data_IF_967847508432
#
_entry.id   IF_967847508432
#
_cell.length_a   1.000
_cell.length_b   1.000
_cell.length_c   1.000
_cell.angle_alpha   90.00
_cell.angle_beta   90.00
_cell.angle_gamma   90.00
#
_symmetry.space_group_name_H-M   'P 1'
#
loop_
_entity.id
_entity.type
_entity.pdbx_description
1 polymer ?
#
# COMPACT_ATOMS: atom_id res chain seq x y z
N UNK A 1 -18.23 21.21 -0.29
CA UNK A 1 -19.05 20.38 0.87
C UNK A 1 -18.12 18.95 0.71
N UNK A 2 -17.79 18.30 1.79
CA UNK A 2 -16.97 17.17 2.08
C UNK A 2 -17.12 16.00 0.87
N UNK A 3 -18.03 16.19 -0.10
CA UNK A 3 -18.56 15.23 -1.46
C UNK A 3 -17.27 14.76 -2.49
N UNK A 4 -16.46 16.06 -1.83
CA UNK A 4 -15.38 16.61 -3.09
C UNK A 4 -14.54 15.58 -2.77
N UNK A 5 -14.17 15.85 -1.60
CA UNK A 5 -12.67 15.22 -1.03
C UNK A 5 -12.57 14.13 -1.08
N UNK A 6 -13.85 13.04 -0.79
CA UNK A 6 -14.07 11.68 -0.83
C UNK A 6 -13.34 10.62 -2.11
N UNK A 7 -14.57 11.67 -3.40
CA UNK A 7 -14.03 11.37 -4.53
C UNK A 7 -12.24 11.37 -5.39
N UNK A 8 -11.38 12.29 -4.01
CA UNK A 8 -10.45 12.85 -4.83
C UNK A 8 -9.17 11.76 -4.51
N UNK A 9 -9.82 11.50 -2.93
CA UNK A 9 -8.61 11.02 -2.20
C UNK A 9 -7.92 9.57 -3.01
N UNK A 10 -8.51 8.71 -3.37
CA UNK A 10 -8.18 7.59 -4.36
C UNK A 10 -7.98 7.87 -5.85
N UNK A 11 -7.97 8.88 -5.89
CA UNK A 11 -7.86 9.41 -7.44
C UNK A 11 -5.98 9.92 -7.19
N UNK A 12 -5.97 10.60 -6.05
CA UNK A 12 -4.99 11.11 -5.98
C UNK A 12 -3.91 10.00 -5.31
N UNK A 13 -4.48 8.87 -4.87
CA UNK A 13 -3.05 7.50 -5.28
C UNK A 13 -3.10 7.20 -5.86
N UNK A 14 -3.64 7.19 -7.21
CA UNK A 14 -3.33 6.65 -8.52
C UNK A 14 -3.02 7.97 -9.25
N UNK A 15 -2.18 8.99 -9.10
CA UNK A 15 -1.49 10.15 -9.12
C UNK A 15 -2.24 11.31 -9.16
N UNK A 16 -2.61 11.62 -8.14
CA UNK A 16 -3.12 13.03 -8.13
C UNK A 16 -2.77 13.65 -6.92
N UNK A 17 -3.15 14.62 -6.29
CA UNK A 17 -2.57 16.04 -5.58
C UNK A 17 -1.95 15.36 -4.02
N UNK A 18 -1.12 15.98 -3.14
CA UNK A 18 -0.23 15.60 -2.28
C UNK A 18 -1.63 15.93 -0.87
N UNK A 19 -2.42 16.65 -1.45
CA UNK A 19 -3.36 16.74 -0.21
C UNK A 19 -4.43 16.46 -0.04
N UNK A 20 -4.60 14.99 -1.26
CA UNK A 20 -5.37 14.38 -1.36
C UNK A 20 -4.94 13.00 -0.62
N UNK A 21 -3.63 12.74 -0.78
CA UNK A 21 -2.86 11.63 -0.39
C UNK A 21 -2.35 11.84 1.13
N UNK A 22 -2.32 13.14 1.77
CA UNK A 22 -2.34 13.79 2.88
C UNK A 22 -3.67 13.09 3.86
N UNK A 23 -4.96 13.62 2.89
CA UNK A 23 -6.39 13.25 3.59
C UNK A 23 -6.49 12.00 3.90
N UNK A 24 -5.89 11.21 2.85
CA UNK A 24 -5.95 9.84 3.25
C UNK A 24 -5.28 9.16 4.22
N UNK A 25 -3.68 9.20 4.02
CA UNK A 25 -2.77 9.27 5.06
C UNK A 25 -3.40 9.13 6.48
N UNK A 26 -4.22 10.38 7.03
CA UNK A 26 -4.88 11.22 8.16
C UNK A 26 -6.10 9.69 8.56
N UNK A 27 -6.72 9.52 7.39
CA UNK A 27 -7.80 8.36 7.52
C UNK A 27 -7.19 7.05 7.82
N UNK A 28 -6.61 6.73 7.17
CA UNK A 28 -5.72 5.37 7.53
C UNK A 28 -4.77 5.57 8.82
N UNK A 29 -4.44 6.59 9.55
CA UNK A 29 -3.80 6.46 10.71
C UNK A 29 -4.93 6.60 11.38
N UNK A 30 -6.18 6.77 11.44
CA UNK A 30 -6.60 7.16 12.49
C UNK A 30 -6.73 5.24 12.24
N UNK A 31 -7.32 4.63 11.85
CA UNK A 31 -7.50 3.12 11.65
C UNK A 31 -6.47 2.48 12.20
N UNK A 32 -5.36 2.90 11.89
CA UNK A 32 -4.04 1.69 12.10
C UNK A 32 -2.98 2.17 13.22
N UNK A 33 -2.93 3.78 13.69
CA UNK A 33 -2.45 4.42 14.67
C UNK A 33 -2.77 3.62 16.22
N UNK A 34 -1.68 3.57 17.11
CA UNK A 34 -2.10 3.45 18.62
C UNK A 34 -2.29 5.05 18.69
N UNK A 35 -3.14 5.39 19.21
CA UNK A 35 -3.71 7.17 19.19
C UNK A 35 -2.38 7.33 20.37
N UNK A 36 -1.58 8.44 20.04
CA UNK A 36 -1.02 9.20 20.79
C UNK A 36 -2.05 10.15 21.61
N UNK A 37 -2.44 10.22 22.94
CA UNK A 37 -3.55 10.92 23.82
C UNK A 37 -3.44 12.35 23.43
N UNK A 38 -4.15 13.08 22.85
CA UNK A 38 -5.61 12.59 23.80
C UNK A 38 -6.79 13.18 22.30
N UNK A 39 -6.41 11.89 21.81
CA UNK A 39 -7.82 12.03 20.86
C UNK A 39 -8.57 10.76 20.94
N UNK A 40 -10.45 11.01 21.03
CA UNK A 40 -10.53 9.90 21.45
C UNK A 40 -10.66 8.86 20.57
N UNK A 41 -10.20 7.87 20.30
CA UNK A 41 -9.99 7.00 19.06
C UNK A 41 -11.39 6.55 18.36
N UNK A 42 -11.37 6.61 17.67
CA UNK A 42 -12.82 6.50 16.99
C UNK A 42 -12.65 5.05 16.93
N UNK A 43 -13.98 4.17 17.76
CA UNK A 43 -14.39 2.83 17.88
C UNK A 43 -13.62 1.97 17.34
N UNK A 44 -12.46 1.28 17.62
CA UNK A 44 -12.12 0.13 16.52
C UNK A 44 -12.57 -0.70 16.13
N UNK A 45 -12.90 -0.38 15.04
CA UNK A 45 -13.26 -1.21 13.57
C UNK A 45 -13.03 -2.32 14.01
N UNK A 46 -14.12 -3.29 14.75
CA UNK A 46 -13.51 -4.82 14.68
C UNK A 46 -13.26 -5.33 13.21
N UNK A 47 -12.35 -6.08 13.65
CA UNK A 47 -11.18 -6.44 11.90
C UNK A 47 -10.68 -5.71 11.24
N UNK A 48 -10.32 -4.47 11.48
CA UNK A 48 -9.75 -3.71 10.69
C UNK A 48 -10.33 -3.07 9.21
N UNK A 49 -11.79 -3.37 9.34
CA UNK A 49 -12.19 -2.95 8.41
C UNK A 49 -13.24 -1.30 8.77
N UNK A 50 -12.87 -0.40 8.24
CA UNK A 50 -14.35 0.86 8.43
C UNK A 50 -14.63 1.28 6.98
N UNK A 51 -16.22 1.47 7.60
CA UNK A 51 -17.01 1.96 6.37
C UNK A 51 -16.74 3.70 6.70
N UNK A 52 -16.99 3.99 5.47
CA UNK A 52 -17.29 5.82 5.18
C UNK A 52 -18.86 5.70 4.20
N UNK A 53 -19.76 6.53 5.18
CA UNK A 53 -20.51 6.78 4.38
C UNK A 53 -20.51 7.97 3.58
N UNK A 54 -21.25 8.29 2.60
CA UNK A 54 -21.03 8.49 1.62
C UNK A 54 -22.20 8.58 0.63
N UNK A 55 -23.29 9.42 0.68
CA UNK A 55 -24.50 9.35 -0.33
C UNK A 55 -24.28 9.37 -1.53
N UNK A 56 -24.56 8.36 -2.40
CA UNK A 56 -24.89 9.18 -3.88
C UNK A 56 -23.50 8.71 -4.81
N UNK A 57 -22.39 7.93 -4.45
CA UNK A 57 -20.81 7.95 -5.06
C UNK A 57 -20.68 6.48 -5.54
N UNK A 58 -19.54 6.46 -6.17
CA UNK A 58 -19.09 5.64 -7.01
C UNK A 58 -18.33 4.94 -5.54
N UNK A 59 -18.47 3.42 -5.60
CA UNK A 59 -17.74 2.63 -4.47
C UNK A 59 -16.31 3.05 -4.44
N UNK A 60 -15.93 2.95 -3.13
CA UNK A 60 -14.64 2.95 -3.35
C UNK A 60 -13.73 2.51 -2.48
N UNK A 61 -12.70 1.94 -2.23
CA UNK A 61 -11.67 0.45 -1.60
C UNK A 61 -10.55 1.29 -1.51
N UNK A 62 -10.09 1.13 0.08
CA UNK A 62 -8.55 1.22 0.05
C UNK A 62 -8.42 0.13 1.25
N UNK A 63 -7.50 -0.84 0.69
CA UNK A 63 -6.53 -1.88 1.75
C UNK A 63 -5.05 -1.48 1.50
N UNK A 64 -4.92 -1.37 3.29
CA UNK A 64 -3.55 -1.23 3.67
C UNK A 64 -2.86 -2.28 4.39
N UNK A 65 -1.92 -3.08 3.70
CA UNK A 65 -1.06 -4.16 3.57
C UNK A 65 0.28 -3.96 4.95
N UNK A 66 0.49 -3.66 5.62
CA UNK A 66 1.15 -3.44 6.86
C UNK A 66 3.01 -4.75 6.29
N UNK A 67 3.46 -4.24 6.53
CA UNK A 67 4.90 -5.06 6.57
C UNK A 67 4.79 -5.34 8.07
N UNK A 68 5.09 -6.95 8.02
CA UNK A 68 5.10 -7.58 9.11
C UNK A 68 6.54 -7.39 9.99
N UNK A 69 6.46 -7.07 11.07
CA UNK A 69 7.05 -7.27 11.98
C UNK A 69 8.43 -7.74 11.58
N UNK A 70 9.61 -6.89 11.53
CA UNK A 70 10.87 -7.76 10.75
C UNK A 70 11.41 -7.65 9.84
N UNK A 71 10.10 -7.67 9.12
CA UNK A 71 9.95 -8.31 7.68
C UNK A 71 11.03 -6.77 7.03
N UNK A 72 11.81 -7.17 5.82
CA UNK A 72 12.59 -6.06 5.12
C UNK A 72 11.64 -5.41 4.10
N UNK A 73 12.74 -4.09 4.31
CA UNK A 73 11.72 -3.16 3.92
C UNK A 73 11.87 -2.95 2.31
N UNK A 74 13.22 -3.57 2.05
CA UNK A 74 13.77 -3.73 0.67
C UNK A 74 12.88 -5.03 -0.25
N UNK A 75 12.81 -5.70 0.55
CA UNK A 75 11.49 -6.71 -0.25
C UNK A 75 10.36 -6.49 -0.42
N UNK A 76 9.72 -5.24 0.32
CA UNK A 76 8.60 -4.70 0.50
C UNK A 76 8.51 -3.97 -0.56
N UNK A 77 9.30 -2.98 -0.94
CA UNK A 77 9.63 -1.95 -2.10
C UNK A 77 9.74 -2.94 -3.46
N UNK A 78 10.35 -3.83 -3.57
CA UNK A 78 10.71 -4.57 -4.62
C UNK A 78 9.46 -5.27 -5.09
N UNK A 79 8.70 -5.91 -3.67
CA UNK A 79 7.45 -6.39 -4.57
C UNK A 79 6.14 -5.56 -4.91
N UNK A 80 6.41 -3.86 -3.80
CA UNK A 80 5.42 -2.84 -4.75
C UNK A 80 5.74 -3.16 -6.25
N UNK A 81 6.76 -2.58 -6.50
CA UNK A 81 7.37 -2.82 -7.92
C UNK A 81 7.07 -3.63 -8.97
N UNK A 82 6.63 -4.39 -8.22
CA UNK A 82 6.56 -5.70 -9.20
C UNK A 82 5.05 -6.19 -9.31
N UNK A 83 4.23 -5.81 -8.20
CA UNK A 83 2.88 -5.56 -8.03
C UNK A 83 2.31 -4.46 -9.22
N UNK A 84 2.75 -3.54 -8.84
CA UNK A 84 1.95 -2.47 -9.12
C UNK A 84 1.27 -2.18 -10.88
N UNK A 85 2.84 -2.58 -11.93
CA UNK A 85 1.55 -2.38 -13.63
C UNK A 85 1.12 -3.79 -13.50
N UNK A 86 1.40 -5.07 -12.78
CA UNK A 86 0.54 -6.08 -12.91
C UNK A 86 -0.99 -6.31 -12.35
N UNK A 87 -1.13 -5.52 -11.18
CA UNK A 87 -2.25 -4.87 -10.45
C UNK A 87 -3.22 -4.14 -11.82
N UNK A 88 -2.46 -2.99 -11.61
CA UNK A 88 -2.84 -2.06 -13.46
C UNK A 88 -3.57 -3.27 -14.59
N UNK A 89 -2.68 -3.73 -14.86
CA UNK A 89 -2.97 -4.28 -16.08
C UNK A 89 -4.08 -5.33 -16.00
N UNK A 90 -4.08 -6.12 -14.69
CA UNK A 90 -5.15 -7.41 -15.02
C UNK A 90 -6.67 -6.58 -14.31
N UNK A 91 -6.61 -5.63 -13.56
CA UNK A 91 -7.92 -4.94 -12.74
C UNK A 91 -8.43 -4.11 -13.97
N UNK A 92 -7.93 -3.34 -14.12
CA UNK A 92 -7.96 -2.41 -14.98
C UNK A 92 -8.06 -2.06 -16.38
N UNK A 93 -7.24 -3.36 -16.87
CA UNK A 93 -7.24 -3.76 -18.80
C UNK A 93 -8.27 -4.58 -19.07
N UNK A 94 -7.95 -6.01 -18.22
CA UNK A 94 -8.62 -6.81 -18.44
C UNK A 94 -9.56 -7.32 -17.61
N UNK A 95 -9.88 -6.94 -16.66
CA UNK A 95 -10.99 -7.32 -15.85
C UNK A 95 -11.90 -6.15 -16.10
N UNK A 96 -11.86 -4.73 -16.29
CA UNK A 96 -12.32 -3.58 -16.25
C UNK A 96 -13.16 -2.89 -14.72
N UNK A 97 -12.50 -3.43 -13.36
CA UNK A 97 -13.06 -3.61 -12.68
C UNK A 97 -13.37 -2.04 -12.29
N UNK A 98 -13.05 -1.27 -12.73
CA UNK A 98 -13.13 0.55 -11.90
C UNK A 98 -12.12 1.48 -12.85
N UNK A 99 -11.97 2.72 -12.44
CA UNK A 99 -11.63 3.74 -13.40
C UNK A 99 -10.53 3.94 -12.15
N UNK A 100 -10.17 3.49 -10.89
CA UNK A 100 -8.99 3.89 -10.35
C UNK A 100 -8.85 2.10 -9.95
N UNK A 101 -7.12 2.24 -10.29
CA UNK A 101 -6.80 0.77 -10.09
C UNK A 101 -5.04 0.82 -9.48
N UNK A 102 -5.18 0.70 -8.39
CA UNK A 102 -3.81 1.05 -8.05
C UNK A 102 -3.44 0.04 -6.70
N UNK A 103 -1.51 -0.58 -7.09
CA UNK A 103 -1.25 -0.94 -6.25
C UNK A 103 0.21 -0.82 -5.72
N UNK A 104 0.65 -0.11 -4.76
CA UNK A 104 1.79 0.51 -4.39
C UNK A 104 2.63 0.29 -2.81
N UNK A 105 3.77 0.70 -2.76
CA UNK A 105 4.09 0.62 -1.77
C UNK A 105 3.58 2.38 -0.98
N UNK A 106 3.07 2.32 0.16
CA UNK A 106 2.92 3.57 0.67
C UNK A 106 3.30 3.20 2.31
N UNK A 107 3.86 4.57 2.76
CA UNK A 107 3.89 4.76 4.25
C UNK A 107 2.96 5.37 4.88
N UNK A 108 2.18 4.71 6.45
CA UNK A 108 0.90 5.04 6.66
C UNK A 108 1.34 5.04 7.78
N UNK A 109 1.58 6.45 8.91
CA UNK A 109 1.82 6.29 10.04
C UNK A 109 2.81 5.92 10.59
N UNK A 110 4.11 5.86 10.33
CA UNK A 110 5.10 5.04 11.02
C UNK A 110 5.07 3.63 10.29
N UNK A 111 4.16 3.34 9.78
CA UNK A 111 3.89 1.76 9.23
C UNK A 111 4.16 2.09 7.76
N UNK A 112 5.11 0.86 7.04
CA UNK A 112 5.78 0.47 5.50
C UNK A 112 4.29 -0.50 5.17
N UNK A 113 3.70 -0.33 3.64
CA UNK A 113 3.05 -1.63 3.82
C UNK A 113 2.48 -1.17 2.00
N UNK A 114 2.12 -2.16 1.34
CA UNK A 114 0.99 -2.18 0.25
C UNK A 114 -0.01 -1.36 0.12
N UNK A 115 -0.26 -0.69 -0.45
CA UNK A 115 -1.80 0.34 -0.76
C UNK A 115 -2.39 -0.35 -1.74
N UNK A 116 -3.57 -0.85 -1.69
CA UNK A 116 -4.15 -1.26 -2.75
C UNK A 116 -5.22 0.12 -2.80
N UNK A 117 -5.73 0.58 -4.09
CA UNK A 117 -6.48 1.72 -4.09
C UNK A 117 -7.98 1.35 -5.49
N UNK A 118 -9.37 1.07 -4.93
CA UNK A 118 -10.15 0.73 -6.14
C UNK A 118 -11.08 1.55 -6.53
N UNK A 119 -11.52 2.27 -7.01
CA UNK A 119 -12.78 2.83 -7.44
C UNK A 119 -13.39 2.26 -8.47
N UNK A 120 -15.32 2.22 -8.43
CA UNK A 120 -15.82 1.40 -9.15
C UNK A 120 -16.90 2.33 -9.80
N UNK A 121 -17.90 2.12 -10.92
CA UNK A 121 -19.41 3.23 -10.36
C UNK A 121 -20.11 2.26 -10.33
N UNK A 122 -19.84 0.72 -10.57
CA UNK A 122 -20.84 -0.20 -10.34
C UNK A 122 -20.24 -1.50 -9.55
N UNK A 123 -19.49 -1.34 -9.05
CA UNK A 123 -19.13 -2.67 -8.20
C UNK A 123 -19.16 -2.60 -6.36
N UNK A 124 -19.88 -3.47 -5.96
CA UNK A 124 -19.55 -3.58 -4.70
C UNK A 124 -18.17 -3.53 -4.00
N UNK A 125 -18.32 -2.74 -2.91
CA UNK A 125 -17.17 -2.90 -1.88
C UNK A 125 -16.33 -4.42 -1.98
N UNK A 126 -17.28 -5.19 -1.49
CA UNK A 126 -17.48 -6.92 -1.26
C UNK A 126 -16.22 -7.20 -2.75
N UNK A 127 -16.71 -7.25 -3.85
CA UNK A 127 -16.54 -7.51 -5.34
C UNK A 127 -14.90 -7.29 -5.20
N UNK A 128 -14.87 -6.03 -4.78
CA UNK A 128 -13.38 -4.95 -5.61
C UNK A 128 -12.39 -5.50 -4.36
N UNK A 129 -12.92 -6.00 -2.86
CA UNK A 129 -12.12 -6.52 -1.73
C UNK A 129 -11.70 -7.94 -2.50
N UNK A 130 -12.44 -8.50 -3.36
CA UNK A 130 -12.29 -10.26 -3.47
C UNK A 130 -11.31 -9.96 -4.78
N UNK A 131 -11.34 -8.96 -5.40
CA UNK A 131 -10.13 -8.71 -7.09
C UNK A 131 -9.42 -8.75 -6.04
N UNK A 132 -8.95 -7.74 -5.38
CA UNK A 132 -7.61 -7.70 -4.50
C UNK A 132 -7.38 -8.56 -3.74
N UNK A 133 -8.14 -9.60 -2.89
CA UNK A 133 -7.13 -10.52 -2.56
C UNK A 133 -7.04 -11.89 -3.80
N UNK A 134 -7.92 -12.02 -4.69
CA UNK A 134 -7.44 -13.02 -5.54
C UNK A 134 -6.35 -12.73 -6.47
N UNK A 135 -6.04 -11.44 -6.63
CA UNK A 135 -4.80 -10.62 -7.35
C UNK A 135 -3.56 -11.27 -6.87
N UNK A 136 -3.55 -10.91 -5.26
CA UNK A 136 -2.37 -11.65 -4.46
C UNK A 136 -2.39 -12.80 -4.19
N UNK A 137 -3.38 -13.76 -4.45
CA UNK A 137 -3.61 -14.98 -4.46
C UNK A 137 -3.21 -15.50 -5.82
N UNK A 138 -3.15 -15.51 -7.09
CA UNK A 138 -3.16 -15.92 -8.13
C UNK A 138 -1.29 -15.12 -8.47
N UNK A 139 -0.76 -14.45 -7.91
CA UNK A 139 0.62 -13.99 -8.06
C UNK A 139 1.55 -15.26 -8.11
N UNK A 140 2.36 -15.43 -9.23
CA UNK A 140 2.71 -16.33 -9.50
C UNK A 140 4.45 -15.94 -8.06
N UNK A 141 4.76 -17.09 -7.95
CA UNK A 141 5.76 -16.73 -7.09
C UNK A 141 7.13 -16.68 -8.08
N UNK A 142 7.71 -15.24 -7.35
CA UNK A 142 9.32 -14.42 -8.49
C UNK A 142 9.96 -15.35 -8.50
N UNK A 143 10.62 -15.04 -9.72
CA UNK A 143 11.81 -16.31 -10.40
C UNK A 143 13.11 -15.19 -10.09
N UNK A 144 14.08 -15.86 -10.67
CA UNK A 144 15.41 -15.05 -10.68
C UNK A 144 15.42 -13.96 -12.10
N UNK A 145 15.08 -14.48 -12.46
CA UNK A 145 14.85 -13.76 -14.21
C UNK A 145 13.86 -12.94 -13.69
N UNK A 146 12.86 -12.02 -13.39
CA UNK A 146 11.73 -11.33 -13.01
C UNK A 146 12.30 -10.44 -11.62
N UNK A 147 13.23 -11.46 -11.01
CA UNK A 147 13.38 -10.52 -9.90
C UNK A 147 15.15 -9.52 -10.21
N UNK A 148 15.87 -10.47 -11.08
CA UNK A 148 17.63 -9.52 -11.23
C UNK A 148 17.12 -8.21 -11.51
N UNK A 149 16.03 -7.95 -12.67
CA UNK A 149 15.88 -6.51 -13.37
C UNK A 149 14.99 -5.45 -11.97
N UNK A 150 14.07 -5.91 -11.59
CA UNK A 150 13.50 -5.13 -10.47
C UNK A 150 15.00 -4.96 -9.32
N UNK A 151 15.36 -5.77 -9.18
CA UNK A 151 16.61 -5.13 -7.96
C UNK A 151 17.09 -4.10 -8.20
N UNK A 152 17.97 -4.60 -9.68
CA UNK A 152 18.76 -3.31 -10.16
C UNK A 152 17.95 -1.89 -10.65
N UNK A 153 16.74 -2.26 -10.75
CA UNK A 153 16.13 -0.37 -10.82
C UNK A 153 16.13 -0.10 -9.71
N UNK A 154 15.33 -0.88 -8.77
CA UNK A 154 15.42 -0.01 -7.16
C UNK A 154 16.43 0.11 -6.81
N UNK A 155 17.65 -0.26 -7.05
CA UNK A 155 18.73 -0.16 -6.07
C UNK A 155 19.49 1.24 -6.99
N UNK A 156 19.15 1.40 -8.08
CA UNK A 156 19.52 2.04 -9.36
C UNK A 156 18.35 3.78 -8.80
N UNK A 157 16.98 3.79 -8.50
CA UNK A 157 16.63 4.07 -8.18
C UNK A 157 16.77 5.10 -6.40
N UNK A 158 17.38 4.27 -5.63
CA UNK A 158 17.46 4.77 -4.52
C UNK A 158 19.10 5.36 -4.59
N UNK A 159 19.70 5.43 -5.59
CA UNK A 159 21.07 5.69 -5.28
C UNK A 159 21.05 6.84 -6.02
N UNK A 160 19.92 7.42 -6.87
CA UNK A 160 19.47 8.33 -7.68
C UNK A 160 18.78 9.60 -6.91
N UNK A 161 18.21 9.01 -6.08
CA UNK A 161 17.36 9.77 -4.74
C UNK A 161 18.16 10.13 -3.85
N UNK A 162 18.88 9.68 -3.59
CA UNK A 162 19.95 9.91 -2.12
C UNK A 162 20.31 11.46 -2.21
N UNK A 163 20.18 12.64 -1.53
CA UNK A 163 20.15 13.80 -1.64
C UNK A 163 21.46 13.47 -0.20
N UNK A 164 22.73 14.45 -0.32
CA UNK A 164 24.09 13.95 0.84
C UNK A 164 23.67 13.95 2.15
N UNK A 165 22.44 14.83 2.53
CA UNK A 165 21.86 14.98 3.77
C UNK A 165 21.02 13.80 4.31
N UNK A 166 20.78 12.52 3.81
CA UNK A 166 20.41 11.70 3.90
C UNK A 166 21.53 10.64 4.80
N UNK A 167 21.99 10.34 4.44
CA UNK A 167 23.48 9.85 4.94
C UNK A 167 23.42 10.06 6.37
N UNK A 168 23.39 11.11 7.11
CA UNK A 168 23.25 11.95 8.48
C UNK A 168 21.67 10.95 9.31
N UNK A 169 20.87 11.50 8.60
CA UNK A 169 19.35 10.71 8.51
C UNK A 169 19.87 9.19 8.57
N UNK A 170 20.32 8.72 7.51
CA UNK A 170 20.55 7.18 7.71
C UNK A 170 21.05 6.43 8.86
N UNK A 171 22.16 7.53 9.07
CA UNK A 171 23.11 6.97 10.59
C UNK A 171 21.94 6.72 11.75
N UNK A 172 21.18 8.14 12.04
CA UNK A 172 20.04 8.42 13.08
C UNK A 172 18.93 7.10 12.94
N UNK A 173 18.59 6.44 11.99
CA UNK A 173 18.00 5.50 11.79
C UNK A 173 18.26 4.31 12.27
N UNK A 174 19.54 3.68 11.65
CA UNK A 174 20.36 3.04 12.40
C UNK A 174 20.61 2.88 13.74
N UNK A 175 21.09 3.69 14.37
CA UNK A 175 21.05 4.26 16.01
C UNK A 175 20.19 3.52 16.39
N UNK A 176 18.29 4.29 15.96
CA UNK A 176 17.47 3.48 16.84
C UNK A 176 16.63 2.58 15.82
N UNK A 177 17.32 1.72 15.22
CA UNK A 177 16.97 0.19 14.74
C UNK A 177 15.41 0.74 14.05
N UNK A 178 15.37 1.66 13.00
CA UNK A 178 14.16 2.03 12.60
C UNK A 178 14.73 1.40 11.06
N UNK A 179 13.49 1.19 10.22
CA UNK A 179 13.76 0.17 8.54
C UNK A 179 14.12 1.04 7.98
N UNK A 180 15.16 1.05 6.89
CA UNK A 180 15.78 2.17 6.12
C UNK A 180 15.67 1.38 5.17
N UNK A 181 15.80 2.11 3.57
CA UNK A 181 15.89 1.58 2.43
C UNK A 181 17.39 2.28 2.04
N UNK A 182 18.02 1.33 1.73
CA UNK A 182 19.97 1.72 1.35
C UNK A 182 19.69 0.47 0.01
N UNK A 183 20.74 1.36 -0.62
CA UNK A 183 20.96 0.79 -2.15
C UNK A 183 21.76 -1.06 -1.84
N UNK A 184 22.85 -0.92 -0.66
CA UNK A 184 23.16 -2.20 0.30
C UNK A 184 22.32 -3.07 0.55
N UNK A 185 20.85 -2.43 1.39
CA UNK A 185 19.98 -3.38 1.38
C UNK A 185 19.36 -4.23 0.43
N UNK A 186 19.15 -3.71 -0.53
CA UNK A 186 18.56 -4.13 -1.97
C UNK A 186 19.28 -5.16 -2.41
N UNK A 187 20.61 -5.00 -2.96
CA UNK A 187 21.60 -5.49 -3.09
C UNK A 187 21.94 -6.72 -2.77
N UNK A 188 21.84 -6.92 -1.10
CA UNK A 188 21.90 -7.84 -0.72
C UNK A 188 20.68 -8.54 -0.72
N UNK A 189 19.45 -8.53 -1.24
CA UNK A 189 17.94 -9.31 -0.65
C UNK A 189 18.32 -10.11 -2.12
N UNK A 190 17.56 -11.23 -1.53
CA UNK A 190 17.61 -12.77 -2.29
C UNK A 190 16.09 -12.90 -2.79
N UNK A 191 15.38 -13.07 -4.21
CA UNK A 191 14.49 -13.82 -4.26
C UNK A 191 13.81 -14.74 -3.46
N UNK A 192 13.87 -15.45 -2.48
CA UNK A 192 12.72 -16.52 -1.64
C UNK A 192 12.58 -15.02 -0.81
N UNK A 193 13.36 -14.23 0.22
CA UNK A 193 12.98 -13.26 0.56
C UNK A 193 11.72 -12.44 0.14
N UNK A 194 11.74 -12.01 -1.21
CA UNK A 194 10.29 -11.23 -1.88
C UNK A 194 9.46 -12.63 -1.83
N UNK A 195 9.70 -13.78 -2.16
CA UNK A 195 8.37 -14.41 -2.18
C UNK A 195 7.76 -14.55 -0.97
N UNK A 196 8.95 -15.39 0.24
CA UNK A 196 8.19 -15.63 1.75
C UNK A 196 7.46 -14.32 2.22
N UNK A 197 7.69 -12.83 1.81
CA UNK A 197 6.95 -11.90 2.32
C UNK A 197 5.80 -11.99 0.94
N UNK A 198 5.36 -11.93 -0.12
CA UNK A 198 4.43 -12.38 -0.60
C UNK A 198 3.14 -13.09 0.28
N UNK A 199 3.54 -14.88 0.04
CA UNK A 199 3.08 -14.94 0.92
C UNK A 199 2.51 -14.55 2.51
N UNK A 200 3.43 -14.01 3.36
CA UNK A 200 2.65 -14.03 4.46
C UNK A 200 1.94 -12.66 4.30
N UNK A 201 2.53 -11.57 3.39
CA UNK A 201 1.04 -10.64 3.23
C UNK A 201 -0.21 -10.92 3.04
N UNK A 202 0.02 -12.07 1.90
CA UNK A 202 -1.56 -12.45 1.54
C UNK A 202 -1.90 -13.26 2.59
N UNK A 203 -1.81 -14.08 3.42
CA UNK A 203 -1.81 -15.28 4.72
C UNK A 203 -2.75 -14.36 5.59
N UNK A 204 -1.96 -13.63 6.28
CA UNK A 204 -2.13 -12.37 7.24
C UNK A 204 -3.31 -11.33 7.11
N UNK A 205 -4.44 -11.74 6.29
CA UNK A 205 -5.42 -10.84 6.21
C UNK A 205 -6.08 -10.44 6.99
N UNK A 206 -6.18 -10.66 8.36
CA UNK A 206 -6.13 -10.16 9.95
C UNK A 206 -5.77 -9.10 10.18
N UNK A 207 -4.39 -8.53 9.50
CA UNK A 207 -3.94 -7.31 9.44
C UNK A 207 -3.94 -6.46 8.58
N UNK A 208 -4.73 -6.50 7.66
CA UNK A 208 -5.08 -5.87 6.74
C UNK A 208 -6.06 -4.73 7.73
N UNK A 209 -6.30 -3.29 6.96
CA UNK A 209 -6.58 -2.55 7.20
C UNK A 209 -7.40 -2.12 5.62
N UNK A 210 -8.69 -2.01 6.13
CA UNK A 210 -9.59 -1.53 4.73
C UNK A 210 -10.82 -0.73 5.11
N UNK A 211 -10.56 0.14 4.71
CA UNK A 211 -11.70 1.15 4.19
C UNK A 211 -12.55 1.56 3.12
N UNK A 212 -13.95 1.75 3.02
CA UNK A 212 -14.54 1.59 1.68
C UNK A 212 -15.63 2.74 1.83
N UNK A 213 -15.99 2.93 0.78
CA UNK A 213 -17.52 3.67 0.52
C UNK A 213 -18.46 3.09 0.14
N UNK A 214 -19.59 3.15 0.99
CA UNK A 214 -20.97 2.73 0.53
C UNK A 214 -21.75 3.73 -0.33
N UNK A 215 -21.75 3.32 -1.49
CA UNK A 215 -23.23 4.49 -2.40
C UNK A 215 -24.19 3.98 -1.84
N UNK A 216 -25.19 4.72 -1.63
CA UNK A 216 -26.03 3.85 -1.88
C UNK A 216 -26.76 4.07 -3.23
#
# INVERSE_FOLDING_TARGET
>A
GTSGHQKGWLAALAGGSAEDAQWVARQLSLITAPVNPPMPAPAPCRRGVERLVYPGGDTALLVFIPLPDGASLAALRLLAQHCEPLFFQRLRVEQQIGYVVSCRYQRVADRDGLLMALQSPDRRAGELLRCGKDFLRQLAPMDEATFRPLQQRLAAQIRASRPPEARALSALRQEYGLPELTPQAVDALRVAEVADLAREMTRRRRRWQVLFTTGD
#
